data_IF_607060114222
#
_entry.id   IF_607060114222
#
_cell.length_a   1.000
_cell.length_b   1.000
_cell.length_c   1.000
_cell.angle_alpha   90.00
_cell.angle_beta   90.00
_cell.angle_gamma   90.00
#
_symmetry.space_group_name_H-M   'P 1'
#
loop_
_entity.id
_entity.type
_entity.pdbx_description
1 polymer ?
#
# COMPACT_ATOMS: atom_id res chain seq x y z
N UNK A 1 48.42 4.17 -68.26
CA UNK A 1 47.51 3.90 -67.04
C UNK A 1 48.10 2.74 -66.30
N UNK A 2 48.26 3.18 -65.39
CA UNK A 2 48.41 2.43 -64.29
C UNK A 2 47.25 1.42 -64.12
N UNK A 3 47.10 -0.11 -64.05
CA UNK A 3 46.22 -1.34 -64.32
C UNK A 3 46.49 -1.83 -62.55
N UNK A 4 45.61 -1.45 -61.54
CA UNK A 4 45.92 -2.12 -60.64
C UNK A 4 45.18 -3.44 -60.94
N UNK A 5 45.55 -4.63 -60.59
CA UNK A 5 45.16 -6.08 -60.41
C UNK A 5 45.25 -6.54 -59.34
N UNK A 6 44.26 -6.04 -58.23
CA UNK A 6 44.03 -6.90 -57.20
C UNK A 6 43.46 -8.26 -56.90
N UNK A 7 44.91 -8.61 -56.41
CA UNK A 7 44.19 -10.32 -55.84
C UNK A 7 42.56 -10.42 -55.30
N UNK A 8 41.80 -11.72 -55.71
CA UNK A 8 40.79 -12.19 -55.50
C UNK A 8 40.72 -12.40 -53.72
N UNK A 9 41.78 -12.70 -53.04
CA UNK A 9 41.80 -13.08 -52.14
C UNK A 9 42.07 -11.67 -51.28
N UNK A 10 42.60 -10.51 -51.58
CA UNK A 10 42.75 -8.75 -51.04
C UNK A 10 41.13 -8.44 -51.21
N UNK A 11 40.48 -8.53 -52.30
CA UNK A 11 39.37 -7.86 -52.44
C UNK A 11 37.89 -8.89 -51.53
N UNK A 12 38.50 -9.81 -51.01
CA UNK A 12 37.20 -10.96 -50.72
C UNK A 12 37.66 -9.98 -48.97
N UNK A 13 38.82 -10.13 -48.29
CA UNK A 13 39.60 -9.94 -47.30
C UNK A 13 39.03 -8.05 -46.72
N UNK A 14 38.79 -7.60 -47.86
CA UNK A 14 38.55 -5.98 -48.05
C UNK A 14 36.79 -5.91 -47.77
N UNK A 15 36.24 -7.03 -48.41
CA UNK A 15 34.67 -6.91 -48.16
C UNK A 15 34.70 -7.55 -46.86
N UNK A 16 35.02 -8.52 -46.13
CA UNK A 16 34.98 -8.93 -44.89
C UNK A 16 35.32 -8.12 -43.69
N UNK A 17 35.89 -6.97 -43.93
CA UNK A 17 36.95 -6.13 -42.93
C UNK A 17 35.63 -5.36 -42.88
N UNK A 18 34.92 -4.78 -44.20
CA UNK A 18 33.89 -3.99 -44.53
C UNK A 18 33.01 -4.15 -43.64
N UNK A 19 31.97 -5.04 -43.99
CA UNK A 19 31.44 -6.37 -43.01
C UNK A 19 31.12 -6.21 -41.42
N UNK A 20 32.48 -6.40 -41.20
CA UNK A 20 32.85 -6.72 -39.66
C UNK A 20 32.47 -4.96 -39.14
N UNK A 21 33.07 -3.70 -39.91
CA UNK A 21 33.19 -2.45 -39.30
C UNK A 21 31.33 -2.42 -39.67
N UNK A 22 30.71 -2.47 -40.57
CA UNK A 22 29.70 -2.13 -40.68
C UNK A 22 29.00 -2.60 -39.22
N UNK A 23 28.70 -3.94 -39.17
CA UNK A 23 28.12 -4.56 -38.27
C UNK A 23 28.81 -3.83 -36.86
N UNK A 24 29.48 -3.92 -36.49
CA UNK A 24 30.27 -3.53 -35.39
C UNK A 24 29.76 -1.72 -34.93
N UNK A 25 29.47 -1.07 -35.90
CA UNK A 25 28.99 0.29 -36.07
C UNK A 25 27.63 0.37 -35.93
N UNK A 26 26.93 -0.53 -36.57
CA UNK A 26 25.42 -1.22 -36.15
C UNK A 26 25.20 -0.99 -34.68
N UNK A 27 26.08 -2.11 -34.43
CA UNK A 27 26.06 -2.71 -32.36
C UNK A 27 25.76 -1.45 -32.06
N UNK A 28 26.99 -0.65 -32.35
CA UNK A 28 27.21 0.09 -31.60
C UNK A 28 26.15 1.68 -31.06
N UNK A 29 25.69 1.95 -32.56
CA UNK A 29 24.68 3.13 -33.10
C UNK A 29 22.98 2.45 -32.63
N UNK A 30 23.21 1.24 -32.81
CA UNK A 30 21.83 0.64 -32.47
C UNK A 30 21.50 0.26 -31.24
N UNK A 31 22.70 0.11 -30.37
CA UNK A 31 22.41 -0.86 -29.20
C UNK A 31 22.28 0.28 -27.85
N UNK A 32 22.35 1.74 -28.13
CA UNK A 32 22.10 2.45 -27.16
C UNK A 32 20.65 3.08 -26.87
N UNK A 33 19.92 2.48 -27.79
CA UNK A 33 18.03 2.36 -27.09
C UNK A 33 18.00 0.70 -26.75
N UNK A 34 18.93 0.35 -25.77
CA UNK A 34 17.89 -0.72 -25.36
C UNK A 34 16.57 -0.16 -24.39
N UNK A 35 15.95 -0.20 -24.98
CA UNK A 35 14.48 0.22 -24.67
C UNK A 35 14.39 -0.56 -23.42
N UNK A 36 14.76 -0.15 -22.16
CA UNK A 36 15.13 -0.88 -21.22
C UNK A 36 13.37 -1.03 -20.73
N UNK A 37 12.45 -1.66 -21.36
CA UNK A 37 11.27 -2.21 -21.57
C UNK A 37 10.31 -2.73 -19.77
N UNK A 38 11.50 -2.76 -18.67
CA UNK A 38 11.70 -3.13 -17.36
C UNK A 38 11.71 -1.91 -16.60
N UNK A 39 12.25 -0.79 -16.91
CA UNK A 39 11.82 -0.10 -15.95
C UNK A 39 10.63 0.58 -15.86
N UNK A 40 10.11 -0.54 -14.85
CA UNK A 40 8.85 0.18 -14.08
C UNK A 40 9.34 1.02 -12.96
N UNK A 41 9.41 2.51 -13.29
CA UNK A 41 9.40 2.98 -12.54
C UNK A 41 8.29 2.53 -11.84
N UNK A 42 8.62 1.60 -10.21
CA UNK A 42 7.96 1.42 -9.47
C UNK A 42 6.91 3.30 -8.81
N UNK A 43 5.93 3.44 -9.51
CA UNK A 43 5.25 4.38 -9.19
C UNK A 43 4.92 3.87 -7.76
N UNK A 44 5.21 4.99 -6.81
CA UNK A 44 5.14 4.20 -5.78
C UNK A 44 2.91 3.79 -5.19
N UNK A 45 3.04 2.41 -5.22
CA UNK A 45 2.03 2.01 -5.40
C UNK A 45 1.18 2.87 -4.58
N UNK A 46 -0.52 3.36 -4.87
CA UNK A 46 -0.76 3.99 -4.04
C UNK A 46 -1.27 3.20 -2.75
N UNK A 47 -0.84 3.40 -1.37
CA UNK A 47 -1.54 3.03 -0.19
C UNK A 47 -2.35 2.44 0.02
N UNK A 48 -2.46 0.55 0.25
CA UNK A 48 -3.52 -0.33 0.50
C UNK A 48 -4.59 0.74 1.62
N UNK A 49 -5.63 0.37 0.91
CA UNK A 49 -6.78 0.37 1.82
C UNK A 49 -7.55 -0.34 2.72
N UNK A 50 -7.87 0.03 3.85
CA UNK A 50 -8.41 -0.99 5.27
C UNK A 50 -9.59 -0.46 5.17
N UNK A 51 -10.70 -1.00 4.79
CA UNK A 51 -12.17 -0.42 5.21
C UNK A 51 -12.42 -1.18 6.82
N UNK A 52 -13.11 -0.06 7.50
CA UNK A 52 -13.82 -0.79 8.98
C UNK A 52 -15.27 -0.09 9.29
N UNK A 53 -15.89 -0.57 9.91
CA UNK A 53 -17.51 0.10 10.58
C UNK A 53 -16.93 0.20 11.71
N UNK A 54 -18.13 0.47 12.42
CA UNK A 54 -18.77 1.10 13.76
C UNK A 54 -19.58 0.16 13.75
N UNK A 55 -19.56 -0.85 14.00
CA UNK A 55 -20.78 -1.39 15.20
C UNK A 55 -21.60 -1.95 16.36
N UNK A 56 -22.84 -1.73 16.18
CA UNK A 56 -23.30 -1.58 17.77
C UNK A 56 -24.09 -2.95 17.45
N UNK A 57 -23.91 -3.50 18.67
CA UNK A 57 -24.87 -4.81 19.11
C UNK A 57 -25.80 -4.63 20.07
N UNK A 58 -27.45 -4.52 19.90
CA UNK A 58 -28.15 -4.62 21.36
C UNK A 58 -28.86 -5.67 20.93
N UNK A 59 -29.35 -5.90 22.14
CA UNK A 59 -30.39 -7.12 22.97
C UNK A 59 -31.28 -6.69 24.13
N UNK A 60 -32.19 -7.13 24.34
CA UNK A 60 -32.95 -6.65 25.33
C UNK A 60 -32.76 -8.46 25.89
N UNK A 61 -32.71 -8.30 27.12
CA UNK A 61 -32.60 -9.53 28.23
C UNK A 61 -34.27 -9.43 28.69
N UNK A 62 -34.37 -11.02 29.30
CA UNK A 62 -35.73 -11.53 28.97
C UNK A 62 -36.13 -10.92 30.84
N UNK A 63 -35.68 -9.76 31.75
CA UNK A 63 -35.72 -9.03 32.51
C UNK A 63 -36.03 -7.47 32.03
N UNK A 64 -36.16 -6.94 30.75
CA UNK A 64 -36.40 -6.25 29.99
C UNK A 64 -35.00 -4.99 29.93
N UNK A 65 -34.12 -5.26 30.62
CA UNK A 65 -32.83 -4.65 30.32
C UNK A 65 -32.46 -4.70 28.97
N UNK A 66 -32.10 -3.60 28.65
CA UNK A 66 -31.38 -3.28 27.33
C UNK A 66 -29.47 -3.50 27.70
N UNK A 67 -28.86 -4.32 26.78
CA UNK A 67 -27.64 -4.83 26.27
C UNK A 67 -26.85 -4.10 25.14
N UNK A 68 -26.27 -2.68 25.51
CA UNK A 68 -26.01 -2.51 23.88
C UNK A 68 -24.46 -2.64 24.35
N UNK A 69 -23.48 -3.12 22.87
CA UNK A 69 -21.77 -2.93 22.72
C UNK A 69 -21.25 -2.16 21.49
N UNK A 70 -20.39 -1.23 21.63
CA UNK A 70 -20.22 -0.88 20.19
C UNK A 70 -18.60 -1.69 20.12
N UNK A 71 -18.42 -1.70 18.65
CA UNK A 71 -17.19 -2.40 18.07
C UNK A 71 -16.53 -1.90 17.39
N UNK A 72 -15.43 -1.76 16.78
CA UNK A 72 -15.25 -1.64 15.49
C UNK A 72 -14.93 -3.07 14.66
N UNK A 73 -15.59 -3.22 13.19
CA UNK A 73 -15.19 -4.14 12.90
C UNK A 73 -15.14 -3.59 11.42
N UNK A 74 -13.52 -4.56 10.79
CA UNK A 74 -13.05 -5.74 11.65
C UNK A 74 -12.30 -5.56 13.21
N UNK A 75 -12.37 -6.43 14.03
CA UNK A 75 -11.59 -5.46 15.10
C UNK A 75 -10.00 -5.91 15.38
N UNK A 76 -9.45 -6.56 14.09
CA UNK A 76 -8.58 -6.90 14.06
C UNK A 76 -7.77 -6.29 12.77
N UNK A 77 -6.87 -5.92 12.62
CA UNK A 77 -6.52 -5.75 11.10
C UNK A 77 -4.57 -6.23 10.91
N UNK A 78 -4.28 -6.39 9.95
CA UNK A 78 -2.32 -6.60 9.57
C UNK A 78 -2.11 -5.90 8.84
N UNK A 79 -0.99 -5.28 8.96
CA UNK A 79 -0.33 -4.22 8.25
C UNK A 79 1.26 -5.01 8.60
N UNK A 80 2.18 -4.44 7.46
CA UNK A 80 3.22 -4.64 7.84
C UNK A 80 4.31 -3.61 8.10
N UNK A 81 5.54 -3.76 8.68
CA UNK A 81 6.62 -2.72 9.69
C UNK A 81 6.67 -1.92 8.25
N UNK A 82 6.44 -0.56 8.77
CA UNK A 82 6.36 0.55 8.05
C UNK A 82 5.75 0.29 6.15
N UNK A 83 4.98 -0.31 6.86
CA UNK A 83 3.91 0.28 5.24
C UNK A 83 2.83 1.31 5.32
N UNK A 84 2.62 1.51 4.66
CA UNK A 84 1.39 2.79 4.81
C UNK A 84 0.27 2.18 4.16
N UNK A 85 -0.60 2.10 5.00
CA UNK A 85 -2.18 2.24 4.65
C UNK A 85 -3.13 3.43 4.76
N UNK A 86 -4.08 3.22 4.26
CA UNK A 86 -5.10 4.19 4.54
C UNK A 86 -6.64 3.28 5.03
N UNK A 87 -6.47 4.03 6.32
CA UNK A 87 -7.44 3.39 7.32
C UNK A 87 -8.60 4.18 6.97
N UNK A 88 -10.02 3.61 6.28
CA UNK A 88 -11.43 4.01 5.93
C UNK A 88 -11.95 3.60 7.03
N UNK A 89 -12.41 4.53 7.95
CA UNK A 89 -13.66 3.76 8.56
C UNK A 89 -14.90 4.74 8.41
N UNK A 90 -16.06 3.83 7.80
CA UNK A 90 -17.07 4.42 7.84
C UNK A 90 -18.20 4.67 8.92
N UNK A 91 -18.83 5.41 9.93
CA UNK A 91 -19.87 5.60 10.99
C UNK A 91 -21.46 4.96 10.46
N UNK A 92 -21.21 3.96 10.77
CA UNK A 92 -22.44 2.72 10.78
C UNK A 92 -23.54 3.55 12.21
N UNK A 93 -23.32 3.23 13.16
CA UNK A 93 -24.06 3.59 14.76
C UNK A 93 -23.44 4.29 15.49
N UNK A 94 -23.75 5.13 16.59
CA UNK A 94 -23.57 6.14 17.41
C UNK A 94 -23.26 7.39 16.88
N UNK A 95 -23.28 8.63 17.51
CA UNK A 95 -23.05 9.45 17.25
C UNK A 95 -21.82 9.96 16.76
N UNK A 96 -21.09 9.82 17.63
CA UNK A 96 -19.67 9.57 17.46
C UNK A 96 -18.52 9.14 17.58
N UNK A 97 -17.51 8.47 17.23
CA UNK A 97 -16.60 7.80 17.73
C UNK A 97 -15.10 8.17 17.95
N UNK A 98 -14.86 9.51 18.20
CA UNK A 98 -13.49 9.74 18.57
C UNK A 98 -12.43 8.78 18.60
N UNK A 99 -11.29 8.72 18.14
CA UNK A 99 -10.49 7.53 18.64
C UNK A 99 -8.61 7.87 18.42
N UNK A 100 -7.79 6.91 19.13
CA UNK A 100 -6.61 7.08 18.98
C UNK A 100 -6.28 5.48 18.98
N UNK A 101 -4.85 5.55 17.99
CA UNK A 101 -4.07 4.46 17.95
C UNK A 101 -3.29 4.73 19.34
N UNK A 102 -3.05 3.96 20.15
CA UNK A 102 -2.47 3.95 21.32
C UNK A 102 -0.71 3.91 20.96
N UNK A 103 0.28 4.47 21.53
CA UNK A 103 1.73 4.39 20.92
C UNK A 103 2.01 5.32 20.22
N UNK A 104 0.76 5.84 19.29
CA UNK A 104 0.80 7.09 17.96
C UNK A 104 0.70 8.20 18.31
N UNK A 105 0.68 9.12 17.55
CA UNK A 105 -0.14 10.28 17.51
C UNK A 105 -0.86 10.12 16.45
N UNK A 106 -1.37 9.19 16.04
CA UNK A 106 -2.61 8.77 14.91
C UNK A 106 -4.02 8.99 15.51
N UNK A 107 -4.67 9.45 15.26
CA UNK A 107 -5.97 10.47 16.02
C UNK A 107 -7.20 10.41 15.23
N UNK A 108 -8.69 10.45 15.36
CA UNK A 108 -9.85 10.87 14.48
C UNK A 108 -10.90 10.76 15.07
N UNK A 109 -12.27 11.41 14.36
CA UNK A 109 -13.36 10.84 14.94
C UNK A 109 -14.06 10.34 13.90
N UNK A 110 -14.82 9.33 13.63
CA UNK A 110 -15.84 8.56 12.93
C UNK A 110 -17.42 9.10 13.55
N UNK A 111 -17.94 10.00 12.35
CA UNK A 111 -19.37 10.78 12.82
C UNK A 111 -20.40 9.42 11.84
N UNK A 112 -21.65 9.20 12.32
CA UNK A 112 -22.81 8.76 11.85
C UNK A 112 -22.84 8.95 10.33
N UNK A 113 -22.79 7.86 9.78
CA UNK A 113 -23.43 8.20 8.19
C UNK A 113 -21.91 8.81 6.95
N UNK A 114 -20.79 9.40 8.05
CA UNK A 114 -20.27 9.68 7.64
C UNK A 114 -18.61 8.57 7.58
N UNK A 115 -17.57 9.01 6.58
CA UNK A 115 -16.76 8.17 6.46
C UNK A 115 -14.78 8.80 6.99
N UNK A 116 -14.28 8.65 7.82
CA UNK A 116 -13.08 8.72 8.15
C UNK A 116 -12.05 8.36 8.10
N UNK A 117 -10.80 9.21 7.02
CA UNK A 117 -9.84 8.58 6.41
C UNK A 117 -8.61 9.02 7.19
N UNK A 118 -7.98 7.87 7.66
CA UNK A 118 -6.42 8.06 8.79
C UNK A 118 -4.95 7.96 7.50
N UNK A 119 -4.17 8.02 7.40
CA UNK A 119 -3.20 7.39 6.75
C UNK A 119 -2.57 6.71 8.61
N UNK A 120 -2.06 5.86 8.42
CA UNK A 120 -1.09 5.22 9.49
C UNK A 120 0.47 4.02 8.47
N UNK A 121 1.07 4.58 9.79
CA UNK A 121 2.62 3.72 8.99
C UNK A 121 2.80 3.67 10.60
N UNK A 122 3.00 2.21 11.04
CA UNK A 122 4.26 1.78 12.06
C UNK A 122 5.40 1.05 11.65
N UNK A 123 6.52 2.13 12.09
CA UNK A 123 8.14 1.48 11.82
C UNK A 123 8.06 0.71 12.89
N UNK A 124 7.38 0.13 13.81
CA UNK A 124 7.77 -1.24 14.82
C UNK A 124 6.68 -2.17 15.16
N UNK A 125 7.44 -3.23 15.02
CA UNK A 125 6.74 -4.43 15.28
C UNK A 125 5.46 -4.18 16.49
N UNK A 126 4.60 -4.78 16.55
CA UNK A 126 3.61 -4.65 18.02
C UNK A 126 2.39 -5.06 17.95
N UNK A 127 1.72 -4.84 18.91
CA UNK A 127 0.08 -4.69 18.85
C UNK A 127 -0.19 -3.43 19.35
N UNK A 128 -1.12 -2.44 18.55
CA UNK A 128 -1.62 -1.27 18.75
C UNK A 128 -2.97 -1.11 19.22
N UNK A 129 -3.49 -0.64 19.87
CA UNK A 129 -4.86 -0.39 19.95
C UNK A 129 -5.52 0.51 19.38
N UNK A 130 -6.49 -0.03 18.90
CA UNK A 130 -7.15 1.24 17.86
C UNK A 130 -8.43 1.58 19.04
N UNK A 131 -8.53 3.09 19.71
CA UNK A 131 -9.28 2.90 20.85
C UNK A 131 -10.46 3.88 21.42
N UNK A 132 -11.36 3.73 20.84
CA UNK A 132 -12.75 4.83 21.41
C UNK A 132 -12.75 5.75 22.24
N UNK A 133 -12.63 6.88 22.80
CA UNK A 133 -12.63 7.19 24.01
C UNK A 133 -13.72 7.79 24.63
N UNK A 134 -15.24 7.66 23.30
CA UNK A 134 -16.30 7.27 23.88
C UNK A 134 -17.18 6.01 24.65
N UNK A 135 -16.42 4.98 24.15
CA UNK A 135 -16.75 3.76 25.14
C UNK A 135 -15.52 2.81 25.67
N UNK A 136 -15.17 3.35 26.32
CA UNK A 136 -13.79 2.94 26.56
C UNK A 136 -13.89 1.82 27.70
N UNK A 137 -14.72 1.52 28.33
CA UNK A 137 -15.16 0.25 29.30
C UNK A 137 -16.74 0.12 29.01
N UNK A 138 -17.28 -1.12 30.22
CA UNK A 138 -18.51 -2.01 30.21
C UNK A 138 -19.63 -0.62 30.43
N UNK A 139 -19.48 0.21 31.16
CA UNK A 139 -20.36 1.55 31.70
C UNK A 139 -20.72 2.55 30.71
N UNK A 140 -19.87 2.63 29.63
CA UNK A 140 -20.07 3.25 28.58
C UNK A 140 -20.08 2.59 26.87
N UNK A 141 -21.00 1.34 27.28
CA UNK A 141 -21.27 0.33 26.09
C UNK A 141 -20.02 -0.40 25.28
N UNK A 142 -18.65 -0.37 26.29
CA UNK A 142 -17.16 -0.38 26.02
C UNK A 142 -17.09 -2.11 26.09
N UNK A 143 -15.57 -2.21 26.60
CA UNK A 143 -14.72 -1.59 25.62
C UNK A 143 -14.73 -1.68 24.36
N UNK A 144 -14.73 -0.58 23.37
CA UNK A 144 -14.73 -0.40 22.45
C UNK A 144 -13.78 -0.32 21.57
N UNK A 145 -12.56 -0.88 21.49
CA UNK A 145 -11.41 -1.67 20.87
C UNK A 145 -11.18 -2.57 20.07
N UNK A 146 -10.04 -1.89 19.11
CA UNK A 146 -9.98 -2.90 17.45
C UNK A 146 -8.27 -2.64 17.91
N UNK A 147 -7.52 -3.85 17.21
CA UNK A 147 -6.31 -4.05 17.25
C UNK A 147 -5.40 -4.08 15.81
N UNK A 148 -4.37 -3.39 15.71
CA UNK A 148 -3.81 -3.47 14.74
C UNK A 148 -2.15 -4.04 14.89
N UNK A 149 -2.51 -5.64 14.37
CA UNK A 149 -1.16 -6.28 14.29
C UNK A 149 -0.21 -5.75 13.26
N UNK A 150 1.23 -5.16 13.45
CA UNK A 150 2.56 -4.46 12.62
C UNK A 150 3.66 -6.06 12.96
N UNK A 151 3.86 -6.67 11.69
CA UNK A 151 4.82 -8.04 11.49
C UNK A 151 5.59 -7.32 10.12
#
# INVERSE_FOLDING_TARGET
MPFLVLKRSTVIFALVLLAAVVSATGWFLLGKDSISVFSQDKAAAAPREIHMVTGEFKATLPDGKELEAYRWDPGTIFIKEGEEVVLKISGINGMEHPFIIEGTDIKGIVKKGGETSVLVKIDKEGIYRLVCLTHPDRDSNGPMIGYIVVD
#
